data_IF_903207360033
#
_entry.id   IF_903207360033
#
_cell.length_a   1.000
_cell.length_b   1.000
_cell.length_c   1.000
_cell.angle_alpha   90.00
_cell.angle_beta   90.00
_cell.angle_gamma   90.00
#
_symmetry.space_group_name_H-M   'P 1'
#
loop_
_entity.id
_entity.type
_entity.pdbx_description
1 polymer ?
#
# COMPACT_ATOMS: atom_id res chain seq x y z
N UNK A 1 8.66 -20.44 9.13
CA UNK A 1 8.28 -19.34 9.27
C UNK A 1 9.61 -17.99 9.06
N UNK A 2 9.37 -17.37 8.61
CA UNK A 2 10.03 -16.17 8.26
C UNK A 2 10.59 -15.25 9.36
N UNK A 3 12.41 -14.91 9.64
CA UNK A 3 12.68 -14.92 10.68
C UNK A 3 11.55 -12.96 10.79
N UNK A 4 11.82 -12.18 12.01
CA UNK A 4 11.13 -11.08 12.07
C UNK A 4 11.77 -10.34 11.55
N UNK A 5 13.26 -10.44 10.95
CA UNK A 5 14.32 -9.33 11.22
C UNK A 5 14.14 -9.58 9.30
N UNK A 6 13.87 -10.28 8.74
CA UNK A 6 13.60 -10.42 7.47
C UNK A 6 11.91 -10.12 6.97
N UNK A 7 11.23 -10.05 7.30
CA UNK A 7 9.83 -9.36 7.78
C UNK A 7 10.27 -7.68 7.43
N UNK A 8 10.88 -7.41 8.83
CA UNK A 8 11.47 -6.18 8.84
C UNK A 8 11.79 -5.19 7.75
N UNK A 9 12.79 -6.53 7.40
CA UNK A 9 13.34 -5.94 6.07
C UNK A 9 12.55 -5.48 4.99
N UNK A 10 11.26 -7.03 4.55
CA UNK A 10 10.64 -7.10 3.69
C UNK A 10 9.60 -5.65 3.07
N UNK A 11 8.95 -5.07 4.84
CA UNK A 11 8.03 -4.38 5.01
C UNK A 11 8.94 -3.04 4.78
N UNK A 12 9.80 -2.43 5.77
CA UNK A 12 10.94 -1.59 5.34
C UNK A 12 11.20 -0.97 3.89
N UNK A 13 12.03 -2.17 3.03
CA UNK A 13 11.91 -2.17 1.69
C UNK A 13 10.66 -2.06 0.49
N UNK A 14 9.75 -2.37 1.25
CA UNK A 14 8.25 -2.08 0.55
C UNK A 14 8.11 -1.11 0.49
N UNK A 15 8.26 -0.46 1.61
CA UNK A 15 7.42 0.57 1.83
C UNK A 15 8.30 1.85 1.21
N UNK A 16 10.35 1.77 1.22
CA UNK A 16 11.09 2.07 0.74
C UNK A 16 10.91 2.33 -1.12
N UNK A 17 10.23 1.20 -1.70
CA UNK A 17 10.40 1.46 -2.98
C UNK A 17 9.19 1.90 -3.18
N UNK A 18 7.90 2.40 -2.58
CA UNK A 18 6.74 3.00 -2.59
C UNK A 18 7.34 4.45 -2.77
N UNK A 19 7.40 4.98 -1.81
CA UNK A 19 8.32 6.33 -1.31
C UNK A 19 9.39 6.59 -2.49
N UNK A 20 10.12 6.11 -2.74
CA UNK A 20 11.91 6.50 -3.35
C UNK A 20 11.61 6.21 -5.01
N UNK A 21 10.91 5.50 -5.46
CA UNK A 21 11.09 4.87 -6.64
C UNK A 21 11.81 4.23 -7.26
N UNK A 22 13.23 4.41 -6.54
CA UNK A 22 14.43 3.89 -6.85
C UNK A 22 13.93 2.24 -6.31
N UNK A 23 13.98 1.27 -7.12
CA UNK A 23 14.46 -0.15 -7.25
C UNK A 23 15.66 -0.32 -6.66
N UNK A 24 15.80 -0.10 -5.04
CA UNK A 24 17.14 -0.60 -4.93
C UNK A 24 16.67 -2.03 -5.33
N UNK A 25 16.77 -2.83 -6.18
CA UNK A 25 16.25 -4.24 -6.52
C UNK A 25 18.46 -4.57 -5.95
N UNK A 26 18.84 -4.41 -5.25
CA UNK A 26 20.02 -5.22 -4.49
C UNK A 26 18.58 -5.96 -3.40
N UNK A 27 18.81 -7.30 -4.46
CA UNK A 27 18.71 -8.65 -3.60
C UNK A 27 17.43 -9.12 -2.61
N UNK A 28 16.00 -8.57 -3.14
CA UNK A 28 15.66 -9.35 -2.55
C UNK A 28 15.15 -10.82 -3.27
N UNK A 29 14.99 -10.83 -4.94
CA UNK A 29 14.91 -11.93 -5.75
C UNK A 29 16.37 -12.85 -5.53
N UNK A 30 17.79 -12.13 -5.35
CA UNK A 30 18.79 -12.57 -4.90
C UNK A 30 19.45 -13.12 -3.83
N UNK A 31 18.26 -12.64 -3.04
CA UNK A 31 18.64 -13.72 -1.22
C UNK A 31 18.32 -14.73 -1.70
N UNK A 32 17.42 -14.86 -2.29
CA UNK A 32 15.98 -16.12 -2.41
C UNK A 32 16.37 -17.35 -3.57
N UNK A 33 17.78 -16.92 -4.45
CA UNK A 33 18.23 -17.98 -5.76
C UNK A 33 18.64 -18.75 -5.45
N UNK A 34 18.97 -18.97 -4.05
CA UNK A 34 19.96 -20.01 -3.25
C UNK A 34 18.98 -21.69 -3.58
N UNK A 35 19.64 -22.47 -4.51
CA UNK A 35 19.10 -23.67 -5.13
C UNK A 35 18.94 -24.42 -3.32
N UNK A 36 17.99 -24.43 -2.90
CA UNK A 36 17.60 -25.13 -1.69
C UNK A 36 16.28 -25.00 -0.60
N UNK A 37 16.26 -23.67 -0.82
CA UNK A 37 15.07 -23.17 0.13
C UNK A 37 14.33 -21.97 -0.27
N UNK A 38 13.52 -22.78 -1.30
CA UNK A 38 12.24 -22.11 -1.07
C UNK A 38 11.65 -21.75 0.61
N UNK A 39 11.53 -20.22 1.05
CA UNK A 39 11.21 -20.28 1.82
C UNK A 39 9.79 -20.62 1.87
N UNK A 40 9.36 -21.22 3.03
CA UNK A 40 7.82 -22.40 3.37
C UNK A 40 6.89 -21.58 3.23
N UNK A 41 6.11 -20.96 2.68
CA UNK A 41 5.20 -20.56 2.23
C UNK A 41 4.39 -20.39 3.81
N UNK A 42 4.78 -19.41 4.26
CA UNK A 42 4.81 -19.24 5.56
C UNK A 42 4.30 -17.97 6.06
N UNK A 43 3.49 -17.86 7.49
CA UNK A 43 2.92 -16.85 7.41
C UNK A 43 4.39 -15.93 8.38
N UNK A 44 4.78 -14.46 8.07
CA UNK A 44 5.51 -13.89 8.50
C UNK A 44 5.06 -13.55 9.94
N UNK A 45 6.49 -13.33 11.20
CA UNK A 45 6.06 -12.88 11.89
C UNK A 45 5.35 -11.32 12.89
N UNK A 46 5.61 -10.85 11.63
CA UNK A 46 5.00 -9.28 11.53
C UNK A 46 4.04 -8.82 10.62
N UNK A 47 4.24 -9.51 9.23
CA UNK A 47 3.85 -9.18 7.85
C UNK A 47 2.51 -10.22 8.26
N UNK A 48 2.50 -11.43 8.73
CA UNK A 48 1.14 -11.95 9.22
C UNK A 48 1.52 -13.14 8.03
N UNK A 49 0.04 -13.36 7.38
CA UNK A 49 -0.36 -13.62 6.28
C UNK A 49 -0.23 -12.99 4.97
N UNK A 50 -0.64 -11.53 5.46
CA UNK A 50 -0.10 -10.83 4.21
C UNK A 50 1.35 -10.87 3.65
N UNK A 51 1.92 -11.32 4.14
CA UNK A 51 3.81 -11.18 3.27
C UNK A 51 3.52 -11.58 1.82
N UNK A 52 2.37 -12.08 1.43
CA UNK A 52 2.87 -12.25 0.01
C UNK A 52 2.28 -10.75 -0.88
N UNK A 53 1.35 -10.50 -0.32
CA UNK A 53 1.04 -8.77 -0.83
C UNK A 53 1.95 -7.61 -0.52
N UNK A 54 2.92 -8.09 0.78
CA UNK A 54 4.28 -7.16 0.62
C UNK A 54 5.00 -7.16 -0.64
N UNK A 55 5.32 -8.67 -1.78
CA UNK A 55 6.22 -8.86 -3.06
C UNK A 55 5.51 -8.05 -3.78
N UNK A 56 4.45 -7.87 -3.73
CA UNK A 56 3.12 -7.45 -4.98
C UNK A 56 3.78 -5.43 -5.01
N UNK A 57 4.15 -4.67 -4.24
CA UNK A 57 3.97 -3.53 -3.70
C UNK A 57 5.26 -2.54 -4.35
N UNK A 58 6.42 -3.43 -4.32
CA UNK A 58 7.60 -3.23 -5.44
C UNK A 58 7.01 -3.26 -7.33
N UNK A 59 6.62 -4.42 -7.14
CA UNK A 59 5.74 -4.31 -8.81
C UNK A 59 4.25 -3.33 -9.01
N UNK A 60 3.80 -3.12 -7.50
CA UNK A 60 2.92 -2.25 -8.57
C UNK A 60 3.46 -0.33 -8.32
N UNK A 61 4.41 -0.35 -7.83
CA UNK A 61 5.57 0.65 -7.78
C UNK A 61 5.87 0.93 -8.80
N UNK A 62 7.06 0.14 -9.25
CA UNK A 62 7.27 0.33 -10.55
C UNK A 62 6.62 0.29 -11.56
N UNK A 63 5.23 -0.07 -11.66
CA UNK A 63 3.86 0.30 -12.60
C UNK A 63 3.51 2.04 -12.45
N UNK A 64 3.24 2.31 -11.54
CA UNK A 64 2.47 3.66 -11.23
C UNK A 64 3.95 4.63 -11.65
N UNK A 65 5.10 4.15 -11.90
CA UNK A 65 6.34 5.25 -11.84
C UNK A 65 6.57 5.60 -13.07
N UNK A 66 6.69 4.12 -14.31
CA UNK A 66 6.14 3.91 -15.58
C UNK A 66 5.36 4.84 -15.90
N UNK A 67 3.69 4.52 -15.95
CA UNK A 67 2.71 5.28 -15.57
C UNK A 67 2.78 6.78 -15.73
N UNK A 68 3.81 7.06 -14.82
CA UNK A 68 3.65 8.91 -14.73
C UNK A 68 4.68 9.26 -15.59
N UNK A 69 5.81 8.28 -16.01
CA UNK A 69 6.64 9.04 -16.79
C UNK A 69 6.23 8.76 -18.21
N UNK A 70 5.60 8.01 -18.83
CA UNK A 70 4.52 7.72 -19.79
C UNK A 70 3.61 8.95 -19.68
N UNK A 71 2.81 9.19 -19.29
CA UNK A 71 1.76 10.35 -18.92
C UNK A 71 2.74 11.77 -19.62
N UNK A 72 3.71 11.63 -19.09
CA UNK A 72 4.17 13.54 -19.08
C UNK A 72 5.57 13.18 -20.91
N UNK A 73 5.27 11.93 -20.69
CA UNK A 73 6.23 11.47 -22.54
C UNK A 73 5.05 11.75 -23.53
N UNK A 74 4.03 11.63 -23.19
CA UNK A 74 2.54 11.14 -24.46
C UNK A 74 3.06 9.93 -25.28
N UNK A 75 3.74 9.02 -24.80
CA UNK A 75 3.91 7.74 -25.75
C UNK A 75 2.65 6.78 -25.58
N UNK A 76 2.62 5.84 -26.47
CA UNK A 76 1.36 4.59 -26.15
C UNK A 76 1.48 3.66 -25.01
N UNK A 77 0.41 3.26 -24.16
CA UNK A 77 0.32 3.02 -22.74
C UNK A 77 -0.12 1.47 -22.96
N UNK A 78 0.05 1.20 -24.13
CA UNK A 78 -0.47 -0.61 -24.47
C UNK A 78 -0.03 -1.62 -23.61
N UNK A 79 1.40 -1.64 -23.75
CA UNK A 79 2.28 -2.36 -22.96
C UNK A 79 2.07 -2.54 -21.19
N UNK A 80 2.08 -1.16 -20.35
CA UNK A 80 1.42 -1.05 -19.25
C UNK A 80 0.32 -1.60 -18.78
N UNK A 81 -1.00 -1.50 -19.48
CA UNK A 81 -1.88 -2.07 -19.62
C UNK A 81 -1.96 -3.68 -19.53
N UNK A 82 -1.36 -4.62 -20.33
CA UNK A 82 -1.09 -5.86 -19.78
C UNK A 82 -0.40 -6.53 -18.15
N UNK A 83 0.59 -5.46 -18.15
CA UNK A 83 1.35 -5.60 -16.90
C UNK A 83 0.21 -5.28 -15.50
N UNK A 84 -0.91 -3.99 -15.49
CA UNK A 84 -1.60 -3.90 -15.09
C UNK A 84 -2.79 -5.14 -15.05
N UNK A 85 -3.28 -5.58 -15.73
CA UNK A 85 -4.12 -6.72 -15.81
C UNK A 85 -3.58 -7.85 -15.09
N UNK A 86 -2.53 -8.23 -15.43
CA UNK A 86 -1.89 -9.46 -14.55
C UNK A 86 -1.77 -9.32 -13.58
N UNK A 87 -1.19 -7.94 -13.03
CA UNK A 87 -0.76 -7.59 -11.67
C UNK A 87 -2.10 -7.87 -10.79
N UNK A 88 -3.05 -6.88 -11.47
CA UNK A 88 -4.58 -7.03 -10.47
C UNK A 88 -5.35 -8.23 -10.13
N UNK A 89 -4.93 -9.02 -11.07
CA UNK A 89 -5.53 -10.61 -11.33
C UNK A 89 -4.88 -11.47 -10.02
N UNK A 90 -3.96 -11.38 -10.30
CA UNK A 90 -2.95 -11.71 -9.21
C UNK A 90 -2.96 -11.26 -7.63
N UNK A 91 -3.49 -9.98 -7.50
CA UNK A 91 -3.79 -9.28 -6.22
C UNK A 91 -4.77 -9.73 -5.83
N UNK A 92 -6.23 -9.63 -6.76
CA UNK A 92 -7.69 -9.92 -6.63
C UNK A 92 -7.75 -11.20 -6.29
N UNK A 93 -7.08 -12.23 -7.40
CA UNK A 93 -6.66 -13.92 -6.63
C UNK A 93 -6.58 -14.36 -5.16
N UNK A 94 -5.74 -13.06 -4.46
CA UNK A 94 -4.84 -13.79 -3.61
C UNK A 94 -6.14 -13.92 -2.44
N UNK A 95 -5.93 -14.49 -1.43
CA UNK A 95 -6.80 -15.13 -0.13
C UNK A 95 -5.49 -15.26 1.09
N UNK A 96 -6.08 -14.82 2.33
CA UNK A 96 -5.68 -14.98 3.32
C UNK A 96 -5.63 -16.13 4.09
N UNK A 97 -4.61 -16.67 4.46
CA UNK A 97 -4.20 -18.14 4.73
C UNK A 97 -4.52 -18.17 6.59
N UNK A 98 -4.21 -17.37 7.22
CA UNK A 98 -4.52 -17.04 8.69
C UNK A 98 -6.39 -17.57 9.01
N UNK A 99 -6.30 -17.65 10.17
CA UNK A 99 -7.85 -17.68 10.75
C UNK A 99 -7.76 -16.62 11.58
N UNK A 100 -6.50 -16.12 12.61
CA UNK A 100 -6.85 -14.80 13.13
C UNK A 100 -7.42 -13.97 12.55
N UNK A 101 -8.77 -13.15 13.01
CA UNK A 101 -9.28 -12.15 12.39
C UNK A 101 -8.49 -11.28 11.70
N UNK A 102 -8.07 -10.18 12.58
CA UNK A 102 -6.77 -9.19 12.82
C UNK A 102 -6.26 -9.14 11.82
N UNK A 103 -5.35 -10.44 11.29
CA UNK A 103 -4.26 -10.53 10.70
C UNK A 103 -5.07 -10.80 8.97
N UNK A 104 -6.34 -11.40 8.87
CA UNK A 104 -7.01 -11.38 8.20
C UNK A 104 -7.26 -9.61 7.40
N UNK A 105 -7.87 -9.22 8.37
CA UNK A 105 -8.25 -7.78 8.34
C UNK A 105 -7.78 -6.97 7.62
N UNK A 106 -6.22 -7.24 8.38
CA UNK A 106 -4.72 -6.48 7.72
C UNK A 106 -4.64 -6.58 6.67
N UNK A 107 -4.45 -8.27 6.05
CA UNK A 107 -4.20 -8.29 4.85
C UNK A 107 -5.22 -7.94 4.00
N UNK A 108 -6.40 -7.52 4.05
CA UNK A 108 -7.72 -6.97 3.24
C UNK A 108 -7.44 -5.69 2.88
N UNK A 109 -7.11 -5.20 4.47
CA UNK A 109 -6.49 -3.88 4.00
C UNK A 109 -5.33 -3.31 2.98
N UNK A 110 -4.47 -4.21 3.02
CA UNK A 110 -3.40 -4.40 1.98
C UNK A 110 -3.65 -4.26 0.77
N UNK A 111 -4.54 -5.81 0.15
CA UNK A 111 -5.10 -6.34 -0.52
C UNK A 111 -5.97 -4.82 -1.65
N UNK A 112 -6.97 -4.01 -1.07
CA UNK A 112 -7.45 -3.05 -0.85
C UNK A 112 -6.50 -2.26 -1.33
N UNK A 113 -5.59 -1.44 -0.72
CA UNK A 113 -4.98 -0.40 -1.05
C UNK A 113 -3.92 -0.24 -2.04
N UNK A 114 -3.63 -2.01 -2.10
CA UNK A 114 -2.63 -1.71 -3.78
C UNK A 114 -3.76 -1.93 -4.95
N UNK A 115 -4.68 -2.74 -5.06
CA UNK A 115 -6.03 -2.74 -5.97
C UNK A 115 -6.51 -1.49 -6.19
N UNK A 116 -7.12 -0.19 -4.89
CA UNK A 116 -7.14 0.74 -5.18
C UNK A 116 -5.95 1.85 -5.59
N UNK A 117 -4.47 1.87 -5.51
CA UNK A 117 -3.41 2.32 -6.34
C UNK A 117 -3.44 2.01 -7.92
N UNK A 118 -3.71 0.75 -8.12
CA UNK A 118 -3.72 0.43 -9.69
C UNK A 118 -4.73 1.09 -9.98
N UNK A 119 -6.46 0.89 -9.73
CA UNK A 119 -6.99 1.07 -10.41
C UNK A 119 -7.61 3.08 -10.67
N UNK A 120 -7.30 3.36 -9.61
CA UNK A 120 -7.01 4.89 -9.25
C UNK A 120 -6.20 5.46 -10.74
N UNK A 121 -5.19 4.44 -11.51
CA UNK A 121 -4.63 5.22 -12.60
C UNK A 121 -4.67 4.60 -13.89
N UNK A 122 -5.29 3.13 -13.88
CA UNK A 122 -5.78 2.64 -14.93
C UNK A 122 -7.48 2.11 -15.16
N UNK A 123 -8.06 2.33 -14.48
CA UNK A 123 -9.54 2.02 -14.80
C UNK A 123 -9.94 2.81 -15.68
N UNK A 124 -9.77 4.24 -15.70
CA UNK A 124 -10.56 4.96 -16.63
C UNK A 124 -11.75 5.34 -16.49
N UNK A 125 -12.62 5.12 -16.83
CA UNK A 125 -13.97 5.80 -16.40
C UNK A 125 -14.89 4.89 -15.46
N UNK A 126 -14.44 3.80 -15.16
CA UNK A 126 -14.80 2.82 -14.07
C UNK A 126 -14.33 3.31 -12.61
N UNK A 127 -13.25 4.12 -12.49
CA UNK A 127 -12.19 4.43 -11.45
C UNK A 127 -13.38 4.79 -10.04
N UNK A 128 -14.29 6.05 -10.51
CA UNK A 128 -14.79 6.46 -9.15
C UNK A 128 -16.07 5.25 -8.60
N UNK A 129 -15.88 3.84 -9.46
CA UNK A 129 -17.26 2.76 -9.06
C UNK A 129 -16.34 2.45 -7.88
N UNK A 130 -15.05 1.96 -8.67
CA UNK A 130 -13.92 0.84 -7.70
C UNK A 130 -13.33 1.55 -6.92
N UNK A 131 -13.05 2.79 -6.66
CA UNK A 131 -12.53 3.51 -5.36
C UNK A 131 -13.68 3.69 -4.61
N UNK A 132 -15.19 3.70 -4.38
CA UNK A 132 -15.83 4.26 -3.68
C UNK A 132 -16.17 2.88 -3.33
N UNK A 133 -16.13 2.04 -3.86
CA UNK A 133 -15.96 0.16 -3.71
C UNK A 133 -15.06 0.15 -2.25
N UNK A 134 -13.90 0.33 -2.88
CA UNK A 134 -12.58 0.18 -1.89
C UNK A 134 -12.63 1.02 -0.56
N UNK A 135 -13.74 1.96 -0.66
CA UNK A 135 -13.65 3.13 0.60
C UNK A 135 -15.25 1.79 1.58
N UNK A 136 -15.97 1.84 0.78
CA UNK A 136 -17.12 0.60 1.80
C UNK A 136 -16.39 -0.43 2.19
N UNK A 137 -14.72 -0.84 1.55
CA UNK A 137 -14.21 -2.32 2.14
C UNK A 137 -13.77 -1.71 3.28
N UNK A 138 -12.66 -0.21 3.12
CA UNK A 138 -12.68 0.85 4.30
C UNK A 138 -13.15 0.13 5.50
N UNK A 139 -14.09 0.82 5.09
CA UNK A 139 -15.12 1.02 6.41
C UNK A 139 -15.48 -0.07 7.09
N UNK A 140 -15.66 -1.02 6.73
CA UNK A 140 -16.14 -2.17 6.79
C UNK A 140 -14.88 -2.58 7.81
N UNK A 141 -13.66 -2.88 7.22
CA UNK A 141 -12.38 -3.55 7.92
C UNK A 141 -12.08 -2.55 8.94
N UNK A 142 -12.02 -0.95 8.76
CA UNK A 142 -11.30 -0.64 10.47
C UNK A 142 -12.62 -0.53 11.53
N UNK A 143 -14.18 -0.64 10.99
CA UNK A 143 -14.91 -1.08 12.19
C UNK A 143 -14.52 -1.99 12.90
N UNK A 144 -13.79 -3.05 12.31
CA UNK A 144 -13.55 -4.90 13.07
C UNK A 144 -12.32 -4.74 13.33
N UNK A 145 -11.40 -3.78 12.96
CA UNK A 145 -9.98 -4.09 13.10
C UNK A 145 -9.49 -3.60 14.46
N UNK A 146 -9.62 -4.11 15.56
CA UNK A 146 -8.82 -2.99 16.48
C UNK A 146 -7.45 -2.40 16.58
N UNK A 147 -7.54 -0.98 16.85
CA UNK A 147 -6.32 -0.13 16.84
C UNK A 147 -5.35 -0.74 17.77
N UNK A 148 -5.66 -1.11 18.79
CA UNK A 148 -4.56 -1.94 19.71
C UNK A 148 -4.07 -3.30 19.66
N UNK A 149 -4.12 -3.98 18.13
CA UNK A 149 -4.41 -5.23 17.99
C UNK A 149 -2.54 -4.40 17.65
N UNK A 150 -1.69 -5.84 17.37
CA UNK A 150 -0.51 -5.87 17.44
C UNK A 150 -0.05 -5.56 15.64
N UNK A 151 -1.14 -6.10 14.77
CA UNK A 151 -0.80 -6.18 13.41
C UNK A 151 -1.17 -4.61 13.22
N UNK A 152 -2.37 -4.04 13.97
CA UNK A 152 -2.20 -2.73 13.53
C UNK A 152 -1.14 -1.70 13.24
N UNK A 153 -0.45 -1.75 13.99
CA UNK A 153 1.53 -1.37 13.75
C UNK A 153 1.50 -1.27 12.13
N UNK A 154 0.99 -2.13 11.38
CA UNK A 154 1.86 -2.33 9.53
C UNK A 154 0.53 -1.34 9.16
N UNK A 155 -0.35 -1.05 9.60
CA UNK A 155 -1.65 -0.29 8.71
C UNK A 155 -1.87 0.95 8.55
N UNK A 156 -0.45 1.42 9.03
CA UNK A 156 0.14 2.64 8.99
C UNK A 156 0.02 3.41 7.28
N UNK A 157 0.68 2.03 6.52
CA UNK A 157 1.11 2.41 4.67
C UNK A 157 -0.41 2.34 4.20
N UNK A 158 -1.34 1.14 3.83
CA UNK A 158 -2.50 1.27 3.53
C UNK A 158 -2.95 2.57 4.30
N UNK A 159 -3.52 2.99 5.41
CA UNK A 159 -4.31 4.13 5.67
C UNK A 159 -3.54 5.70 4.67
N UNK A 160 -2.68 5.48 4.59
CA UNK A 160 -1.72 6.91 4.59
C UNK A 160 -2.33 6.71 2.55
N UNK A 161 -1.99 5.41 2.01
CA UNK A 161 -2.88 4.68 0.00
C UNK A 161 -3.96 5.39 0.31
N UNK A 162 -4.95 5.22 1.18
CA UNK A 162 -6.64 5.42 0.80
C UNK A 162 -6.61 7.07 1.72
N UNK A 163 -5.68 7.42 2.04
CA UNK A 163 -5.61 8.92 2.91
C UNK A 163 -5.54 9.78 1.24
N UNK A 164 -4.80 9.65 0.52
CA UNK A 164 -3.99 10.26 -0.80
C UNK A 164 -5.26 10.19 -1.59
N UNK A 165 -6.21 9.35 -1.96
CA UNK A 165 -7.21 8.90 -2.92
C UNK A 165 -8.55 9.03 -2.40
N UNK A 166 -8.80 9.86 -1.16
CA UNK A 166 -10.22 9.96 -0.37
C UNK A 166 -10.93 10.94 -0.99
N UNK A 167 -12.28 10.36 -1.30
CA UNK A 167 -13.17 11.21 -2.23
C UNK A 167 -14.16 12.17 -1.18
N UNK A 168 -14.22 11.42 -0.08
CA UNK A 168 -15.46 11.74 0.62
C UNK A 168 -14.80 12.48 2.27
N UNK A 169 -15.30 13.98 2.57
CA UNK A 169 -14.97 14.34 4.02
C UNK A 169 -14.99 13.20 5.16
N UNK A 170 -16.18 12.53 4.98
CA UNK A 170 -16.51 11.16 5.97
C UNK A 170 -14.92 10.23 6.37
N UNK A 171 -14.41 9.63 5.31
CA UNK A 171 -13.47 8.86 5.00
C UNK A 171 -12.37 9.54 5.23
N UNK A 172 -11.71 11.10 5.32
CA UNK A 172 -10.69 11.38 5.81
C UNK A 172 -11.10 11.71 7.68
N UNK A 173 -12.21 11.91 8.03
CA UNK A 173 -12.22 11.53 9.48
C UNK A 173 -12.07 10.24 9.80
N UNK A 174 -12.91 8.99 8.88
CA UNK A 174 -12.12 7.73 9.93
C UNK A 174 -10.66 7.47 9.69
N UNK A 175 -10.13 7.99 8.42
CA UNK A 175 -8.44 7.57 8.27
C UNK A 175 -8.36 8.18 9.33
N UNK A 176 -8.22 9.51 9.50
CA UNK A 176 -7.91 10.69 10.69
C UNK A 176 -7.59 10.35 12.38
N UNK A 177 -9.45 9.44 12.21
CA UNK A 177 -9.74 8.80 13.74
C UNK A 177 -8.63 7.36 13.59
N UNK A 178 -9.02 6.95 12.86
CA UNK A 178 -7.77 5.55 13.08
C UNK A 178 -6.54 5.60 13.38
N UNK A 179 -5.64 6.74 12.64
CA UNK A 179 -4.15 7.16 12.46
C UNK A 179 -4.20 7.70 14.19
N UNK A 180 -4.89 8.95 14.58
CA UNK A 180 -4.84 8.77 15.57
C UNK A 180 -4.54 8.28 17.11
N UNK A 181 -5.97 7.46 16.64
CA UNK A 181 -5.21 5.82 17.47
C UNK A 181 -4.48 5.37 17.68
N UNK A 182 -3.88 4.93 16.39
CA UNK A 182 -2.89 4.39 16.25
C UNK A 182 -1.30 5.24 17.15
N UNK A 183 -1.70 6.06 16.79
CA UNK A 183 -0.82 7.41 17.66
C UNK A 183 -0.57 7.61 18.83
N UNK A 184 -1.89 7.51 19.45
CA UNK A 184 -2.03 7.30 21.05
C UNK A 184 -1.43 6.08 21.92
N UNK A 185 -1.46 5.27 20.80
CA UNK A 185 -1.51 3.43 21.57
C UNK A 185 -0.12 3.12 21.48
N UNK A 186 0.58 3.03 20.38
CA UNK A 186 1.91 2.78 19.85
C UNK A 186 2.88 3.73 19.94
N UNK A 187 2.63 4.85 19.77
CA UNK A 187 3.53 6.43 19.99
C UNK A 187 4.54 6.10 19.07
N UNK A 188 4.96 5.61 17.69
CA UNK A 188 5.71 5.54 16.85
C UNK A 188 5.48 6.95 15.72
N UNK A 189 6.36 7.30 15.91
CA UNK A 189 7.07 8.51 14.58
C UNK A 189 6.30 8.21 12.76
N UNK A 190 6.24 7.24 12.70
CA UNK A 190 5.81 6.96 11.24
C UNK A 190 4.25 6.98 11.03
N UNK A 191 3.45 6.75 12.40
CA UNK A 191 2.14 7.03 12.47
C UNK A 191 1.60 8.75 12.47
N UNK A 192 2.32 9.19 13.47
CA UNK A 192 2.10 10.74 13.32
C UNK A 192 2.72 11.48 12.15
N UNK A 193 3.25 10.93 11.46
CA UNK A 193 4.10 11.85 10.39
C UNK A 193 3.18 11.00 9.44
N UNK A 194 2.68 10.27 9.06
CA UNK A 194 1.95 10.19 8.18
C UNK A 194 0.48 10.98 8.37
N UNK A 195 -0.20 10.89 9.31
CA UNK A 195 -1.29 11.52 9.62
C UNK A 195 -0.60 13.48 9.09
N UNK A 196 -0.14 13.87 9.53
CA UNK A 196 0.12 15.31 9.47
C UNK A 196 0.56 15.17 7.78
N UNK A 197 1.13 14.28 7.45
CA UNK A 197 1.35 14.91 5.94
C UNK A 197 -0.40 14.53 5.01
N UNK A 198 -0.99 13.97 5.53
CA UNK A 198 -2.51 13.60 5.32
C UNK A 198 -3.13 14.71 5.08
N UNK A 199 -3.24 15.94 6.66
CA UNK A 199 -3.56 16.49 6.72
C UNK A 199 -3.46 17.54 5.75
N UNK A 200 -2.12 17.99 5.29
CA UNK A 200 -1.42 19.05 4.43
C UNK A 200 -1.70 18.83 3.36
N UNK A 201 -2.17 17.67 2.87
CA UNK A 201 -2.35 17.29 1.50
C UNK A 201 -4.31 17.41 1.42
N UNK A 202 -4.77 17.17 2.48
CA UNK A 202 -6.08 17.40 2.80
C UNK A 202 -6.59 18.93 2.76
N UNK A 203 -5.70 20.04 2.54
CA UNK A 203 -5.65 21.10 2.93
C UNK A 203 -5.42 21.96 1.80
N UNK A 204 -4.56 21.23 0.54
CA UNK A 204 -4.32 21.56 -1.14
C UNK A 204 -5.86 21.21 -1.96
N UNK A 205 -6.56 20.17 -1.29
CA UNK A 205 -7.53 19.83 -1.83
C UNK A 205 -6.93 19.11 -3.93
N UNK A 206 -5.53 18.32 -3.48
CA UNK A 206 -5.36 17.17 -4.64
C UNK A 206 -6.56 17.32 -6.00
N UNK A 207 -6.15 17.72 -6.80
CA UNK A 207 -6.91 17.20 -7.82
C UNK A 207 -6.21 15.69 -8.39
N UNK A 208 -6.82 15.06 -9.33
CA UNK A 208 -6.25 13.30 -9.63
C UNK A 208 -4.64 13.69 -10.03
N UNK A 209 -4.20 14.42 -10.40
CA UNK A 209 -2.73 14.58 -10.89
C UNK A 209 -1.38 14.74 -9.55
N UNK A 210 -1.86 14.78 -8.38
CA UNK A 210 -1.39 15.05 -7.28
C UNK A 210 -0.36 13.30 -7.12
N UNK A 211 -1.17 12.01 -7.39
CA UNK A 211 -0.14 10.89 -7.45
C UNK A 211 1.15 10.85 -8.34
N UNK A 212 0.25 11.54 -9.48
CA UNK A 212 1.74 11.68 -10.93
C UNK A 212 2.85 12.50 -10.09
N UNK A 213 2.37 13.97 -9.36
CA UNK A 213 3.13 14.83 -9.30
C UNK A 213 3.92 14.10 -7.62
N UNK A 214 3.21 13.37 -6.82
CA UNK A 214 4.20 12.41 -5.75
C UNK A 214 5.01 11.35 -6.12
N UNK A 215 4.67 10.48 -6.97
CA UNK A 215 5.74 10.05 -7.53
C UNK A 215 6.57 10.88 -8.04
N UNK A 216 6.38 11.77 -9.35
CA UNK A 216 7.47 12.10 -10.43
C UNK A 216 8.48 13.86 -8.92
N UNK A 217 7.78 14.13 -7.97
CA UNK A 217 8.66 14.95 -6.90
C UNK A 217 8.80 14.75 -6.08
N UNK A 218 9.82 13.61 -5.32
CA UNK A 218 10.06 13.21 -4.05
C UNK A 218 11.00 13.95 -3.20
N UNK A 219 11.32 14.90 -4.07
CA UNK A 219 12.16 15.89 -3.30
C UNK A 219 11.81 16.58 -1.91
N UNK A 220 10.77 16.63 -1.36
CA UNK A 220 9.65 17.17 -0.70
C UNK A 220 9.08 15.98 0.61
N UNK A 221 9.03 15.40 0.18
CA UNK A 221 8.25 14.12 1.20
C UNK A 221 8.87 12.43 1.24
N UNK A 222 10.42 12.77 1.48
CA UNK A 222 11.14 11.54 2.57
C UNK A 222 10.70 11.48 3.74
N UNK A 223 9.21 11.14 4.09
CA UNK A 223 9.16 10.93 5.63
C UNK A 223 8.14 9.85 5.66
N UNK A 224 8.21 8.55 5.34
CA UNK A 224 7.20 7.29 5.69
C UNK A 224 8.35 5.81 5.22
N UNK A 225 9.43 5.87 6.32
CA UNK A 225 10.46 5.46 6.21
C UNK A 225 11.06 5.88 7.85
#
# INVERSE_FOLDING_TARGET
>A
MVSLTTDLFVYNTSLATFTTGRTTLLSISTLFDSPGSLPIRGTGAMCGCAYELFLHIPAVSALLWNFASHETAGQPQECLATDYRDLRSQIEQWKPRSTQQDLVLCAELYQHSLLLLLDYHFAGDETEELVNHAFRDLESILSRLPPASPVSTTATWPLFVFGLMVPHDHSKVLIRSYLQSLVGIFGMGVMSTALSQLEEVWKVNPGRNFLSRFFINQNNLLLIC
#
